data_IF_122146797230
#
_entry.id   IF_122146797230
#
_cell.length_a   1.000
_cell.length_b   1.000
_cell.length_c   1.000
_cell.angle_alpha   90.00
_cell.angle_beta   90.00
_cell.angle_gamma   90.00
#
_symmetry.space_group_name_H-M   'P 1'
#
loop_
_entity.id
_entity.type
_entity.pdbx_description
1 polymer ?
#
# COMPACT_ATOMS: atom_id res chain seq x y z
N UNK A 1 -43.08 -21.04 -40.43
CA UNK A 1 -43.02 -19.14 -40.62
C UNK A 1 -41.88 -19.18 -39.42
N UNK A 2 -40.88 -19.29 -39.63
CA UNK A 2 -39.47 -19.21 -38.72
C UNK A 2 -39.65 -17.25 -38.24
N UNK A 3 -39.48 -17.07 -37.09
CA UNK A 3 -39.00 -15.86 -36.88
C UNK A 3 -38.19 -15.65 -35.49
N UNK A 4 -36.94 -15.77 -35.75
CA UNK A 4 -35.82 -15.20 -34.63
C UNK A 4 -35.83 -13.69 -34.05
N UNK A 5 -35.66 -13.38 -33.27
CA UNK A 5 -34.90 -11.70 -32.60
C UNK A 5 -34.93 -11.74 -31.32
N UNK A 6 -34.26 -12.37 -30.79
CA UNK A 6 -33.03 -11.87 -30.39
C UNK A 6 -32.53 -11.19 -28.88
N UNK A 7 -32.42 -11.87 -27.93
CA UNK A 7 -31.77 -11.33 -26.48
C UNK A 7 -30.68 -9.98 -26.30
N UNK A 8 -31.33 -9.17 -25.87
CA UNK A 8 -30.41 -7.97 -25.68
C UNK A 8 -29.99 -8.63 -24.37
N UNK A 9 -28.56 -8.60 -24.52
CA UNK A 9 -27.10 -8.74 -23.24
C UNK A 9 -27.72 -7.53 -22.79
N UNK A 10 -27.68 -7.28 -21.81
CA UNK A 10 -27.22 -5.71 -21.11
C UNK A 10 -25.78 -6.43 -20.55
N UNK A 11 -25.11 -6.29 -21.52
CA UNK A 11 -23.36 -6.40 -20.14
C UNK A 11 -23.31 -4.92 -19.12
N UNK A 12 -23.95 -5.52 -18.07
CA UNK A 12 -23.65 -4.66 -16.71
C UNK A 12 -21.79 -4.56 -16.46
N UNK A 13 -21.12 -3.97 -17.11
CA UNK A 13 -20.30 -3.88 -16.83
C UNK A 13 -20.31 -3.47 -15.24
N UNK A 14 -20.02 -4.32 -14.35
CA UNK A 14 -19.74 -4.38 -13.18
C UNK A 14 -18.62 -3.54 -12.90
N UNK A 15 -18.55 -2.52 -12.73
CA UNK A 15 -17.96 -1.36 -11.74
C UNK A 15 -17.13 -2.08 -10.60
N UNK A 16 -15.93 -3.13 -10.85
CA UNK A 16 -15.45 -3.18 -9.94
C UNK A 16 -14.70 -2.15 -8.81
N UNK A 17 -15.92 -1.19 -8.11
CA UNK A 17 -15.46 -0.47 -7.46
C UNK A 17 -14.04 -0.57 -6.54
N UNK A 18 -12.83 -0.26 -6.90
CA UNK A 18 -11.17 -0.49 -6.33
C UNK A 18 -11.97 -1.19 -5.01
N UNK A 19 -11.76 -1.82 -4.51
CA UNK A 19 -11.59 -2.62 -2.93
C UNK A 19 -10.70 -1.96 -2.43
N UNK A 20 -11.36 -1.43 -1.33
CA UNK A 20 -10.53 -0.76 -0.43
C UNK A 20 -9.18 -1.45 -0.09
N UNK A 21 -8.29 -0.92 -0.05
CA UNK A 21 -6.66 -1.24 0.43
C UNK A 21 -6.56 -1.32 1.68
N UNK A 22 -7.90 -2.16 2.41
CA UNK A 22 -8.02 -3.03 3.41
C UNK A 22 -6.63 -3.85 4.23
N UNK A 23 -5.72 -4.21 3.32
CA UNK A 23 -5.20 -5.32 3.58
C UNK A 23 -3.34 -4.67 2.81
N UNK A 24 -3.77 -3.95 1.79
CA UNK A 24 -2.28 -3.54 1.39
C UNK A 24 -1.76 -1.69 1.81
N UNK A 25 -0.68 -1.71 1.72
CA UNK A 25 -0.39 -0.27 0.78
C UNK A 25 -0.27 0.29 -0.38
N UNK A 26 -1.15 1.34 -0.59
CA UNK A 26 -1.40 1.68 -2.03
C UNK A 26 -0.58 2.52 -2.06
N UNK A 27 0.72 2.84 -3.02
CA UNK A 27 1.60 3.97 -3.84
C UNK A 27 0.32 4.92 -4.23
N UNK A 28 0.79 6.03 -3.51
CA UNK A 28 0.08 7.52 -3.73
C UNK A 28 0.97 8.11 -4.25
N UNK A 29 2.53 8.03 -4.36
CA UNK A 29 3.16 8.94 -5.04
C UNK A 29 4.45 8.22 -4.97
N UNK A 30 5.36 8.04 -5.92
CA UNK A 30 6.60 7.75 -6.01
C UNK A 30 7.56 8.29 -7.07
N UNK A 31 8.56 9.21 -5.98
CA UNK A 31 9.38 10.11 -7.24
C UNK A 31 10.46 9.08 -6.57
N UNK A 32 10.60 7.92 -7.86
CA UNK A 32 12.49 7.51 -7.45
C UNK A 32 11.96 6.17 -7.89
N UNK A 33 12.55 4.75 -7.11
CA UNK A 33 12.82 3.83 -7.05
C UNK A 33 12.74 2.99 -6.13
N UNK A 34 11.82 2.43 -5.90
CA UNK A 34 11.59 1.02 -4.62
C UNK A 34 11.16 -0.30 -5.12
N UNK A 35 11.64 -1.14 -3.99
CA UNK A 35 11.84 -2.66 -3.87
C UNK A 35 10.73 -3.72 -2.78
N UNK A 36 9.82 -4.14 -3.32
CA UNK A 36 8.88 -5.11 -2.48
C UNK A 36 8.93 -6.40 -2.16
N UNK A 37 9.66 -6.74 -0.91
CA UNK A 37 9.52 -8.45 -1.17
C UNK A 37 9.06 -8.69 -0.44
N UNK A 38 8.11 -10.05 -0.57
CA UNK A 38 6.81 -10.61 -0.70
C UNK A 38 7.38 -11.96 -0.50
N UNK A 39 6.18 -12.68 -0.30
CA UNK A 39 6.07 -14.31 -0.32
C UNK A 39 6.63 -14.54 -1.37
N UNK A 40 5.54 -14.06 -2.76
CA UNK A 40 5.67 -14.26 -3.70
C UNK A 40 7.22 -13.96 -4.69
N UNK A 41 7.76 -13.06 -4.10
CA UNK A 41 9.45 -12.68 -5.08
C UNK A 41 9.33 -11.51 -4.54
N UNK A 42 10.35 -10.73 -5.10
CA UNK A 42 10.88 -9.37 -5.23
C UNK A 42 10.16 -8.48 -6.67
N UNK A 43 9.39 -7.37 -6.69
CA UNK A 43 8.90 -6.73 -7.49
C UNK A 43 10.19 -5.32 -7.19
N UNK A 44 10.26 -4.68 -8.30
CA UNK A 44 10.84 -3.37 -8.76
C UNK A 44 9.95 -2.42 -8.72
N UNK A 45 9.45 -1.44 -8.54
CA UNK A 45 8.98 -0.30 -8.82
C UNK A 45 9.29 1.21 -9.20
N UNK A 46 9.19 2.15 -10.51
CA UNK A 46 10.14 2.81 -10.47
C UNK A 46 8.85 4.16 -10.97
N UNK A 47 8.99 5.26 -10.55
CA UNK A 47 7.76 6.63 -11.33
C UNK A 47 7.03 6.44 -12.57
N UNK A 48 7.60 5.68 -13.27
CA UNK A 48 7.75 5.45 -14.37
C UNK A 48 6.48 4.50 -14.99
N UNK A 49 5.99 3.56 -14.54
CA UNK A 49 5.30 2.54 -14.24
C UNK A 49 3.64 2.34 -13.29
N UNK A 50 2.95 1.46 -13.91
CA UNK A 50 2.06 1.27 -12.60
C UNK A 50 2.50 1.24 -11.57
N UNK A 51 2.20 1.66 -10.03
CA UNK A 51 2.81 1.26 -9.11
C UNK A 51 1.29 -0.19 -8.42
N UNK A 52 2.40 -0.99 -8.33
CA UNK A 52 1.50 -2.38 -7.88
C UNK A 52 1.18 -2.08 -6.65
N UNK A 53 -0.05 -2.11 -5.81
CA UNK A 53 -0.28 -2.31 -4.03
C UNK A 53 0.73 -3.11 -3.34
N UNK A 54 1.44 -2.70 -2.40
CA UNK A 54 2.69 -3.54 -1.57
C UNK A 54 1.59 -4.47 -0.81
N UNK A 55 1.87 -5.86 -0.95
CA UNK A 55 0.71 -6.83 0.57
C UNK A 55 1.32 -6.60 1.85
N UNK A 56 0.38 -6.90 2.58
CA UNK A 56 1.02 -6.63 3.89
C UNK A 56 1.66 -7.72 4.34
N UNK A 57 2.48 -7.71 5.43
CA UNK A 57 3.72 -8.24 5.53
C UNK A 57 5.31 -8.12 4.52
N UNK A 58 5.00 -7.52 3.59
CA UNK A 58 6.27 -7.70 2.91
C UNK A 58 7.31 -6.47 3.52
N UNK A 59 8.29 -6.64 2.99
CA UNK A 59 9.67 -5.59 2.99
C UNK A 59 9.75 -4.55 2.01
N UNK A 60 9.25 -3.62 2.35
CA UNK A 60 9.82 -2.00 0.96
C UNK A 60 10.89 -1.45 1.83
N UNK A 61 12.10 -1.43 0.53
CA UNK A 61 13.43 -0.64 0.40
C UNK A 61 13.13 0.18 -0.75
N UNK A 62 13.32 1.43 -0.05
CA UNK A 62 13.72 2.78 -1.06
C UNK A 62 15.21 2.73 -1.22
N UNK A 63 14.90 2.41 -2.77
CA UNK A 63 16.74 2.41 -3.39
C UNK A 63 16.45 3.77 -3.54
N UNK A 64 16.27 4.61 -4.05
CA UNK A 64 16.15 6.23 -4.73
C UNK A 64 14.97 6.93 -4.51
N UNK A 65 15.28 8.32 -3.83
CA UNK A 65 13.63 9.01 -3.97
C UNK A 65 12.91 8.77 -2.77
N UNK A 66 11.73 9.03 -2.69
CA UNK A 66 10.78 8.82 -1.66
C UNK A 66 9.44 8.08 -1.87
N UNK A 67 8.97 7.60 -1.20
CA UNK A 67 7.23 7.23 -1.60
C UNK A 67 6.35 7.59 -0.49
N UNK A 68 5.09 8.09 -0.86
CA UNK A 68 4.10 8.02 -0.03
C UNK A 68 2.82 6.82 -0.37
N UNK A 69 2.47 5.90 0.88
CA UNK A 69 1.70 5.11 0.79
C UNK A 69 0.42 5.62 1.66
N UNK A 70 -0.89 4.80 1.08
CA UNK A 70 -2.15 4.97 1.66
C UNK A 70 -2.56 3.69 2.44
N UNK A 71 -3.42 3.47 2.86
CA UNK A 71 -4.53 2.40 4.02
C UNK A 71 -5.23 2.93 4.32
N UNK A 72 -6.43 3.40 3.78
CA UNK A 72 -8.09 3.54 4.45
C UNK A 72 -7.10 4.99 4.69
N UNK A 73 -7.25 5.33 5.87
CA UNK A 73 -6.89 6.68 6.97
C UNK A 73 -5.30 6.86 7.43
N UNK A 74 -4.68 5.63 7.17
CA UNK A 74 -2.97 6.05 7.36
C UNK A 74 -2.38 6.39 6.01
N UNK A 75 -1.62 7.66 6.49
CA UNK A 75 -0.39 7.38 5.35
C UNK A 75 1.05 7.07 5.95
N UNK A 76 1.57 6.54 5.15
CA UNK A 76 2.98 6.14 5.30
C UNK A 76 3.86 6.90 4.19
N UNK A 77 4.85 7.41 4.81
CA UNK A 77 6.01 8.01 3.78
C UNK A 77 7.45 7.93 4.18
N UNK A 78 8.14 7.23 3.40
CA UNK A 78 9.80 6.84 3.15
C UNK A 78 10.50 7.25 2.36
N UNK A 79 11.73 7.87 2.66
CA UNK A 79 12.47 8.31 1.97
C UNK A 79 13.84 6.89 1.25
N UNK A 80 14.56 7.95 0.53
CA UNK A 80 15.79 6.88 0.24
C UNK A 80 16.71 6.18 1.26
N UNK A 81 16.94 5.25 0.86
CA UNK A 81 17.87 4.31 2.14
C UNK A 81 16.72 3.55 3.37
N UNK A 82 15.88 3.90 3.54
CA UNK A 82 14.58 3.91 4.22
C UNK A 82 13.94 2.04 4.06
N UNK A 83 14.35 1.24 4.85
CA UNK A 83 13.62 -0.38 4.66
C UNK A 83 12.14 -0.38 5.71
N UNK A 84 11.22 -0.80 5.41
CA UNK A 84 10.36 -1.06 6.47
C UNK A 84 9.34 -2.34 5.98
N UNK A 85 9.11 -2.63 7.33
CA UNK A 85 7.95 -3.66 6.93
C UNK A 85 6.80 -3.28 7.97
N UNK A 86 5.32 -3.82 7.26
CA UNK A 86 4.06 -3.13 8.29
C UNK A 86 3.08 -4.74 7.71
N UNK A 87 2.27 -4.73 9.30
CA UNK A 87 1.60 -5.29 9.47
C UNK A 87 0.14 -5.40 9.41
N UNK A 88 -1.23 -5.93 9.04
CA UNK A 88 -2.37 -5.17 8.95
C UNK A 88 -3.28 -5.70 9.90
N UNK A 89 -4.02 -5.34 11.09
CA UNK A 89 -5.20 -5.96 11.43
C UNK A 89 -6.26 -5.80 10.72
N UNK A 90 -7.17 -6.51 10.43
CA UNK A 90 -8.67 -6.49 9.74
C UNK A 90 -8.93 -5.99 8.58
N UNK A 91 -8.61 -4.53 8.94
CA UNK A 91 -8.88 -3.36 8.43
C UNK A 91 -8.06 -2.37 8.06
N UNK A 92 -7.10 -1.99 8.62
CA UNK A 92 -6.02 -1.30 9.05
C UNK A 92 -4.48 -1.90 8.54
N UNK A 93 -3.57 -0.51 9.16
CA UNK A 93 -1.79 -1.05 9.13
C UNK A 93 -2.03 -1.30 10.61
N UNK A 94 -1.94 -2.53 11.60
CA UNK A 94 -1.94 -2.27 13.11
C UNK A 94 -0.25 -1.94 13.77
N UNK A 95 0.86 -2.83 12.78
CA UNK A 95 2.56 -2.30 12.95
C UNK A 95 3.47 -1.34 11.89
N UNK A 96 4.21 -1.01 12.34
CA UNK A 96 5.63 -0.49 11.18
C UNK A 96 6.53 -0.88 12.24
N UNK A 97 7.46 -1.90 11.33
CA UNK A 97 8.42 -2.16 12.22
C UNK A 97 10.21 -1.50 10.93
N UNK A 98 10.85 -0.34 11.01
CA UNK A 98 11.99 -0.03 10.29
C UNK A 98 13.31 -0.57 10.80
N UNK A 99 13.78 -1.46 9.71
CA UNK A 99 15.12 -2.10 10.04
C UNK A 99 16.49 -0.47 9.33
N UNK A 100 15.98 0.44 8.50
CA UNK A 100 16.85 1.04 8.22
C UNK A 100 16.38 2.18 7.61
N UNK A 101 16.96 3.36 7.97
CA UNK A 101 16.26 4.77 7.36
C UNK A 101 15.32 5.32 8.82
N UNK A 102 14.36 6.06 7.94
CA UNK A 102 13.19 6.57 8.53
C UNK A 102 11.96 6.80 8.48
N UNK A 103 10.62 5.96 8.82
CA UNK A 103 9.41 6.40 8.37
C UNK A 103 8.44 7.25 8.98
N UNK A 104 7.77 8.04 8.39
CA UNK A 104 6.73 9.06 8.51
C UNK A 104 5.13 8.56 8.50
N UNK A 105 4.53 8.48 9.46
CA UNK A 105 3.32 7.65 9.63
C UNK A 105 2.18 8.60 10.28
N UNK A 106 1.28 8.99 9.65
CA UNK A 106 0.05 9.99 9.90
C UNK A 106 -1.00 9.02 10.22
N UNK A 107 -1.86 8.72 11.35
CA UNK A 107 -3.68 7.95 10.97
C UNK A 107 -4.33 8.97 11.46
N UNK A 108 -5.85 9.22 10.97
CA UNK A 108 -6.43 10.03 11.34
C UNK A 108 -6.58 10.16 13.10
N UNK A 109 -6.51 9.26 13.82
CA UNK A 109 -6.51 8.87 15.00
C UNK A 109 -5.03 9.35 15.96
N UNK A 110 -4.54 9.84 15.21
CA UNK A 110 -3.36 9.83 15.96
C UNK A 110 -2.37 11.40 15.32
N UNK A 111 -1.44 11.94 16.14
CA UNK A 111 -0.50 12.43 15.93
C UNK A 111 0.28 11.42 14.49
N UNK A 112 0.84 12.79 13.97
CA UNK A 112 2.00 12.52 12.61
C UNK A 112 2.91 11.86 13.78
N UNK A 113 4.04 10.65 13.63
CA UNK A 113 5.26 9.98 14.43
C UNK A 113 6.04 9.85 13.22
N UNK A 114 7.16 9.44 14.00
CA UNK A 114 8.74 9.14 12.95
C UNK A 114 8.95 8.17 13.46
N UNK A 115 9.16 6.83 12.44
CA UNK A 115 9.89 5.95 13.40
C UNK A 115 11.10 5.71 13.01
N UNK A 116 11.96 5.59 13.65
CA UNK A 116 13.79 5.82 13.50
C UNK A 116 14.16 4.00 13.11
N UNK A 117 15.31 4.22 12.71
CA UNK A 117 15.48 2.78 12.54
C UNK A 117 15.92 1.96 13.72
N UNK A 118 15.91 0.55 13.18
CA UNK A 118 15.89 -0.32 14.88
C UNK A 118 14.50 -0.13 15.91
N UNK A 119 13.49 0.22 15.11
CA UNK A 119 12.50 0.94 16.37
C UNK A 119 11.21 0.11 15.39
N UNK A 120 9.99 0.21 16.30
CA UNK A 120 8.72 -0.38 15.64
C UNK A 120 7.53 0.79 16.32
N UNK A 121 6.43 0.96 15.91
CA UNK A 121 5.59 1.71 16.01
C UNK A 121 3.97 0.31 15.89
N UNK A 122 3.65 0.39 17.21
CA UNK A 122 2.12 -0.14 16.84
C UNK A 122 1.03 0.66 17.06
N UNK A 123 0.35 0.88 15.72
CA UNK A 123 -0.99 1.77 14.88
C UNK A 123 -1.86 1.42 16.32
N UNK A 124 -2.52 2.55 16.97
CA UNK A 124 -4.36 2.08 17.62
C UNK A 124 -4.78 1.88 16.79
N UNK A 125 -5.74 0.78 17.41
CA UNK A 125 -7.14 0.36 16.75
C UNK A 125 -7.77 1.25 15.74
N UNK A 126 -8.24 0.98 14.21
CA UNK A 126 -8.99 1.72 13.80
C UNK A 126 -10.83 1.34 14.80
N UNK A 127 -11.08 2.50 15.69
CA UNK A 127 -12.30 2.22 16.30
C UNK A 127 -13.40 2.26 14.98
#
# INVERSE_FOLDING_TARGET
MRRLALLSMLFACACAAPRPCTRTLCVTRLDGTMQMRGWSGTVEATSQSPQPPVPADSEVSMIYGKAEFRNGTTRVSAGEGTVFRFAVSTAAVASIEVPAGSVEVAASSAAAATVAAGSSLALPKAR
#
